data_IF_069931744759
#
_entry.id   IF_069931744759
#
_cell.length_a   1.000
_cell.length_b   1.000
_cell.length_c   1.000
_cell.angle_alpha   90.00
_cell.angle_beta   90.00
_cell.angle_gamma   90.00
#
_symmetry.space_group_name_H-M   'P 1'
#
loop_
_entity.id
_entity.type
_entity.pdbx_description
1 polymer ?
#
# COMPACT_ATOMS: atom_id res chain seq x y z
N UNK A 1 22.01 -4.96 -1.48
CA UNK A 1 21.36 -5.11 -2.71
C UNK A 1 20.24 -3.19 -2.58
N UNK A 2 20.95 -2.66 -2.87
CA UNK A 2 19.74 -1.24 -2.98
C UNK A 2 18.49 -1.90 -4.02
N UNK A 3 17.53 -1.97 -4.07
CA UNK A 3 16.02 -2.05 -4.54
C UNK A 3 15.98 -1.42 -5.68
N UNK A 4 15.56 -1.01 -6.73
CA UNK A 4 15.26 -0.15 -7.66
C UNK A 4 14.40 0.27 -7.19
N UNK A 5 13.83 2.10 -7.44
CA UNK A 5 12.17 2.43 -7.29
C UNK A 5 11.62 1.94 -8.26
N UNK A 6 10.46 2.06 -7.58
CA UNK A 6 9.21 1.94 -8.94
C UNK A 6 7.91 2.72 -8.61
N UNK A 7 7.15 2.54 -9.69
CA UNK A 7 6.04 3.36 -9.95
C UNK A 7 5.19 2.70 -10.76
N UNK A 8 3.80 1.71 -10.33
CA UNK A 8 3.03 0.70 -10.76
C UNK A 8 1.07 1.40 -10.49
N UNK A 9 0.76 1.44 -11.92
CA UNK A 9 -1.07 2.22 -11.62
C UNK A 9 -1.40 0.99 -10.78
N UNK A 10 -2.65 1.16 -10.07
CA UNK A 10 -3.30 0.32 -9.21
C UNK A 10 -4.81 0.22 -9.68
N UNK A 11 -5.83 -0.48 -9.24
CA UNK A 11 -7.21 -0.53 -8.60
C UNK A 11 -7.37 -0.91 -7.41
N UNK A 12 -7.35 -0.03 -6.43
CA UNK A 12 -7.40 -0.32 -4.88
C UNK A 12 -8.71 0.08 -4.95
N UNK A 13 -10.30 0.17 -4.27
CA UNK A 13 -11.02 0.14 -3.52
C UNK A 13 -11.23 -0.12 -2.56
N UNK A 14 -11.53 1.22 -1.47
CA UNK A 14 -11.74 1.04 -0.07
C UNK A 14 -12.80 0.28 -0.21
N UNK A 15 -13.08 -1.35 -0.16
CA UNK A 15 -14.17 -2.37 -0.24
C UNK A 15 -13.71 -2.84 1.44
N UNK A 16 -12.72 -3.05 2.04
CA UNK A 16 -12.38 -3.64 2.91
C UNK A 16 -12.13 -5.00 2.27
N UNK A 17 -11.88 -5.23 1.27
CA UNK A 17 -11.35 -6.83 0.39
C UNK A 17 -9.78 -7.09 0.52
N UNK A 18 -9.31 -8.18 1.38
CA UNK A 18 -7.84 -8.57 1.22
C UNK A 18 -7.42 -9.29 0.66
N UNK A 19 -6.44 -8.76 -0.17
CA UNK A 19 -6.11 -9.20 -1.61
C UNK A 19 -4.77 -9.11 -1.35
N UNK A 20 -4.65 -11.03 -2.12
CA UNK A 20 -3.13 -11.36 -1.80
C UNK A 20 -2.31 -11.84 -3.31
N UNK A 21 -1.91 -10.83 -4.02
CA UNK A 21 -1.30 -10.78 -5.76
C UNK A 21 0.21 -12.33 -4.39
N UNK A 22 -0.22 -13.19 -5.47
CA UNK A 22 0.81 -14.54 -5.38
C UNK A 22 2.40 -13.48 -5.76
N UNK A 23 3.51 -14.20 -4.81
CA UNK A 23 4.70 -14.15 -5.06
C UNK A 23 5.18 -14.25 -6.18
N UNK A 24 4.62 -15.08 -7.10
CA UNK A 24 5.33 -15.33 -9.22
C UNK A 24 4.98 -13.88 -9.48
N UNK A 25 4.13 -13.32 -9.11
CA UNK A 25 3.47 -12.00 -9.93
C UNK A 25 4.38 -11.07 -10.56
N UNK A 26 4.14 -10.56 -11.45
CA UNK A 26 4.71 -8.82 -12.03
C UNK A 26 4.86 -8.27 -10.75
N UNK A 27 3.43 -7.79 -10.41
CA UNK A 27 3.45 -6.97 -9.19
C UNK A 27 4.07 -7.25 -8.12
N UNK A 28 4.17 -8.53 -7.61
CA UNK A 28 5.15 -8.72 -6.40
C UNK A 28 6.34 -8.55 -6.76
N UNK A 29 6.96 -8.65 -7.80
CA UNK A 29 8.42 -8.87 -8.76
C UNK A 29 8.82 -7.45 -8.99
N UNK A 30 8.30 -6.14 -8.67
CA UNK A 30 8.01 -4.97 -9.15
C UNK A 30 7.86 -4.10 -7.49
N UNK A 31 7.45 -4.32 -6.63
CA UNK A 31 6.62 -3.85 -5.39
C UNK A 31 7.30 -4.53 -4.02
N UNK A 32 7.28 -6.08 -3.91
CA UNK A 32 7.54 -6.65 -3.05
C UNK A 32 6.13 -6.62 -1.96
N UNK A 33 4.93 -6.31 -2.59
CA UNK A 33 3.92 -6.09 -1.67
C UNK A 33 3.17 -7.70 -2.58
N UNK A 34 3.12 -8.33 -0.99
CA UNK A 34 2.11 -9.76 -1.31
C UNK A 34 0.76 -9.82 -0.45
N UNK A 35 0.41 -8.62 -0.17
CA UNK A 35 -0.63 -8.50 0.20
C UNK A 35 -1.31 -6.68 0.41
N UNK A 36 -2.45 -6.45 -0.02
CA UNK A 36 -2.76 -5.08 0.63
C UNK A 36 -4.26 -5.75 0.91
N UNK A 37 -4.76 -4.00 1.70
CA UNK A 37 -6.17 -3.94 1.91
C UNK A 37 -6.55 -2.41 1.83
N UNK A 38 -8.02 -2.06 1.24
CA UNK A 38 -8.04 -0.50 1.46
C UNK A 38 -9.01 -0.36 2.12
N UNK A 39 -9.35 -0.32 3.32
CA UNK A 39 -10.54 -0.55 4.11
C UNK A 39 -10.76 0.66 5.12
N UNK A 40 -12.01 0.95 5.90
CA UNK A 40 -12.40 1.95 7.11
C UNK A 40 -11.56 1.70 8.21
N UNK A 41 -10.84 2.85 8.41
CA UNK A 41 -10.13 3.16 9.28
C UNK A 41 -10.85 2.49 10.77
N UNK A 42 -10.33 2.09 11.96
CA UNK A 42 -11.17 1.41 13.15
C UNK A 42 -10.93 2.89 14.23
N UNK A 43 -10.31 4.09 13.98
CA UNK A 43 -10.29 5.18 14.94
C UNK A 43 -11.14 6.30 14.36
N UNK A 44 -11.42 7.21 14.91
CA UNK A 44 -12.15 8.51 14.51
C UNK A 44 -11.60 9.42 13.98
N UNK A 45 -10.40 9.84 14.08
CA UNK A 45 -9.64 11.09 13.35
C UNK A 45 -9.67 10.19 12.18
N UNK A 46 -9.63 9.27 10.99
CA UNK A 46 -8.98 8.52 9.87
C UNK A 46 -10.23 8.04 9.53
N UNK A 47 -10.92 8.10 8.31
CA UNK A 47 -11.72 7.76 7.59
C UNK A 47 -11.59 5.99 7.23
N UNK A 48 -10.26 6.11 6.29
CA UNK A 48 -9.68 4.85 5.63
C UNK A 48 -8.11 4.60 5.69
N UNK A 49 -7.94 3.52 5.66
CA UNK A 49 -6.23 3.30 6.21
C UNK A 49 -5.88 1.96 5.11
N UNK A 50 -4.75 2.27 4.57
CA UNK A 50 -4.41 1.05 3.67
C UNK A 50 -2.99 0.46 4.37
N UNK A 51 -3.62 -1.42 4.33
CA UNK A 51 -2.71 -2.45 4.87
C UNK A 51 -1.88 -2.54 3.95
N UNK A 52 -0.77 -2.42 4.20
CA UNK A 52 -0.25 -3.79 2.94
C UNK A 52 1.08 -4.52 3.80
N UNK A 53 1.33 -5.66 3.00
CA UNK A 53 2.75 -6.61 4.03
C UNK A 53 3.44 -6.67 2.48
N UNK A 54 4.93 -6.43 2.55
CA UNK A 54 5.57 -6.44 1.78
C UNK A 54 6.98 -7.44 2.76
N UNK A 55 7.85 -7.60 1.03
CA UNK A 55 9.08 -8.13 1.63
C UNK A 55 9.93 -7.02 1.10
N UNK A 56 9.79 -6.28 1.00
CA UNK A 56 11.22 -5.17 0.45
C UNK A 56 10.85 -4.54 1.15
N UNK A 57 11.94 -3.54 1.74
CA UNK A 57 11.88 -2.16 2.48
C UNK A 57 11.81 -0.99 1.71
N UNK A 58 10.92 -0.51 1.46
CA UNK A 58 10.97 0.87 0.57
C UNK A 58 9.92 1.97 1.61
N UNK A 59 9.68 3.27 1.06
CA UNK A 59 8.74 3.96 1.30
C UNK A 59 7.63 3.66 0.45
N UNK A 60 6.75 3.19 0.99
CA UNK A 60 5.58 2.84 -0.20
C UNK A 60 4.81 4.41 -0.11
N UNK A 61 4.81 5.27 -1.12
CA UNK A 61 3.58 5.96 -1.38
C UNK A 61 2.05 5.43 -2.04
N UNK A 62 1.02 5.88 -1.46
CA UNK A 62 0.34 5.24 -2.26
C UNK A 62 -0.96 6.91 -2.90
N UNK A 63 -0.85 6.52 -3.63
CA UNK A 63 -2.16 7.47 -4.62
C UNK A 63 -3.46 7.79 -4.79
N UNK A 64 -4.64 8.65 -4.54
CA UNK A 64 -5.82 8.44 -4.44
C UNK A 64 -6.17 8.46 -6.26
N UNK A 65 -7.59 8.85 -6.21
CA UNK A 65 -8.10 9.56 -7.23
C UNK A 65 -8.16 10.94 -7.08
N UNK A 66 -7.89 11.59 -6.16
CA UNK A 66 -7.70 13.07 -5.93
C UNK A 66 -6.72 13.92 -6.12
N UNK A 67 -5.79 12.72 -6.05
CA UNK A 67 -4.25 12.64 -6.11
C UNK A 67 -3.20 13.24 -5.21
N UNK A 68 -4.08 12.65 -3.95
CA UNK A 68 -3.39 12.77 -2.30
C UNK A 68 -2.69 12.09 -2.36
N UNK A 69 -1.74 11.96 -1.61
CA UNK A 69 -0.91 10.96 -1.21
C UNK A 69 -0.80 10.59 -0.11
N UNK A 70 -0.16 9.52 0.26
CA UNK A 70 0.03 9.03 1.92
C UNK A 70 0.93 7.75 1.84
N UNK A 71 1.94 7.72 3.29
CA UNK A 71 2.72 6.89 3.10
C UNK A 71 3.57 6.35 4.10
N UNK A 72 4.00 5.10 4.07
CA UNK A 72 4.80 4.12 4.78
C UNK A 72 5.70 3.61 4.51
N UNK A 73 6.82 3.68 5.77
CA UNK A 73 8.26 3.61 5.89
C UNK A 73 8.25 1.84 6.08
N UNK A 74 8.94 0.61 5.27
CA UNK A 74 9.14 -0.58 5.90
C UNK A 74 10.39 -0.70 5.84
N UNK A 75 11.43 -0.65 7.26
CA UNK A 75 12.91 -0.76 7.42
C UNK A 75 12.98 -1.98 7.93
N UNK A 76 12.42 -2.71 8.95
CA UNK A 76 12.28 -4.26 9.54
C UNK A 76 11.51 -5.60 8.88
N UNK A 77 12.00 -5.55 7.65
CA UNK A 77 11.14 -6.66 6.65
C UNK A 77 10.95 -8.13 7.50
N UNK A 78 9.94 -8.64 7.82
CA UNK A 78 9.49 -9.92 8.31
C UNK A 78 9.65 -9.93 9.96
N UNK A 79 9.58 -8.68 10.41
CA UNK A 79 9.49 -8.50 11.92
C UNK A 79 8.61 -8.14 12.36
N UNK A 80 7.70 -7.65 11.55
CA UNK A 80 6.15 -6.79 11.46
C UNK A 80 5.46 -7.34 10.44
N UNK A 81 4.38 -8.32 10.79
CA UNK A 81 3.46 -8.49 9.20
C UNK A 81 3.16 -7.59 8.27
N UNK A 82 2.51 -6.42 8.91
CA UNK A 82 1.08 -5.50 8.34
C UNK A 82 1.76 -4.21 8.78
N UNK A 83 2.12 -3.05 7.53
CA UNK A 83 2.23 -1.94 7.79
C UNK A 83 0.75 -1.56 7.50
N UNK A 84 0.73 -0.03 8.16
CA UNK A 84 -0.63 0.89 7.64
C UNK A 84 -0.24 2.02 7.38
N UNK A 85 -1.00 2.96 6.80
CA UNK A 85 -1.10 4.26 6.78
C UNK A 85 -2.71 4.66 6.56
N UNK A 86 -3.30 5.87 7.68
CA UNK A 86 -4.55 6.06 8.02
C UNK A 86 -4.40 7.47 7.28
N UNK A 87 -5.96 7.44 6.43
CA UNK A 87 -5.72 8.90 6.04
C UNK A 87 -7.22 9.83 5.67
N UNK A 88 -7.59 10.15 4.97
CA UNK A 88 -9.09 11.07 4.83
C UNK A 88 -8.81 10.99 2.94
N UNK A 89 -10.10 10.95 2.73
CA UNK A 89 -9.92 11.09 1.35
C UNK A 89 -11.71 11.41 0.62
N UNK A 90 -12.05 12.32 -0.06
CA UNK A 90 -13.54 11.70 -0.59
C UNK A 90 -13.41 11.17 -1.43
N UNK A 91 -12.43 10.50 -2.26
CA UNK A 91 -12.36 9.61 -3.77
C UNK A 91 -11.24 8.41 -2.96
N UNK A 92 -11.45 7.71 -2.11
CA UNK A 92 -10.32 6.83 -1.13
C UNK A 92 -9.86 5.41 -2.22
N UNK A 93 -10.00 5.98 -3.59
CA UNK A 93 -9.45 4.18 -4.21
C UNK A 93 -8.50 4.42 -4.51
N UNK A 94 -6.83 3.91 -4.30
CA UNK A 94 -5.85 3.87 -4.77
C UNK A 94 -5.46 3.60 -5.79
N UNK A 95 -4.95 4.49 -6.62
CA UNK A 95 -4.44 4.30 -8.25
C UNK A 95 -3.31 4.25 -8.74
N UNK A 96 -2.32 4.76 -7.85
CA UNK A 96 -0.50 4.27 -8.14
C UNK A 96 -0.39 3.83 -7.02
N UNK A 97 0.86 3.36 -6.49
CA UNK A 97 2.19 2.60 -5.36
C UNK A 97 3.32 2.99 -6.57
N UNK A 98 4.19 3.86 -5.66
CA UNK A 98 5.54 4.27 -5.62
C UNK A 98 6.45 3.52 -4.77
N UNK A 99 7.26 3.08 -4.52
CA UNK A 99 8.39 2.43 -3.67
C UNK A 99 9.93 3.61 -4.10
N UNK A 100 10.14 4.04 -3.05
CA UNK A 100 12.05 4.37 -2.71
C UNK A 100 12.72 4.63 -1.95
#
# INVERSE_FOLDING_TARGET
MTREPFDVQVHWPADSVVNWPGKGSDFYRKTGIHMYCNQKAANPLWEYQIEIRADWPFTYTFYDETGDSYSVSIWMVGMTPEHYVSFNSERPTIVRVTGS
#
